data_IF_693063691357
#
_entry.id   IF_693063691357
#
_cell.length_a   1.000
_cell.length_b   1.000
_cell.length_c   1.000
_cell.angle_alpha   90.00
_cell.angle_beta   90.00
_cell.angle_gamma   90.00
#
_symmetry.space_group_name_H-M   'P 1'
#
loop_
_entity.id
_entity.type
_entity.pdbx_description
1 polymer ?
#
# COMPACT_ATOMS: atom_id res chain seq x y z
N UNK A 1 -59.57 37.41 48.60
CA UNK A 1 -58.47 37.55 47.83
C UNK A 1 -58.15 36.44 46.98
N UNK A 2 -57.73 36.59 45.40
CA UNK A 2 -57.79 37.83 45.02
C UNK A 2 -56.66 38.15 44.03
N UNK A 3 -56.81 38.02 42.77
CA UNK A 3 -55.87 38.53 42.00
C UNK A 3 -54.51 37.23 41.99
N UNK A 4 -53.78 37.22 40.35
CA UNK A 4 -53.61 37.65 38.89
C UNK A 4 -53.95 36.28 38.31
N UNK A 5 -54.18 36.76 36.88
CA UNK A 5 -53.56 35.98 35.90
C UNK A 5 -52.37 36.20 35.36
N UNK A 6 -51.57 35.97 34.60
CA UNK A 6 -50.92 36.42 33.24
C UNK A 6 -50.44 35.49 32.55
N UNK A 7 -51.29 35.28 31.55
CA UNK A 7 -51.28 34.52 30.18
C UNK A 7 -50.14 35.86 29.59
N UNK A 8 -49.47 35.07 28.47
CA UNK A 8 -48.72 35.55 27.62
C UNK A 8 -46.96 35.11 27.79
N UNK A 9 -46.29 35.03 26.33
CA UNK A 9 -46.68 34.05 25.23
C UNK A 9 -45.68 33.22 24.49
N UNK A 10 -45.91 32.53 23.62
CA UNK A 10 -44.72 32.35 22.25
C UNK A 10 -43.37 32.72 22.42
N UNK A 11 -42.48 32.30 22.62
CA UNK A 11 -41.07 32.74 21.93
C UNK A 11 -40.87 31.07 21.35
N UNK A 12 -41.24 30.57 20.38
CA UNK A 12 -40.46 29.22 20.06
C UNK A 12 -39.04 29.86 19.26
N UNK A 13 -37.91 30.01 19.86
CA UNK A 13 -36.79 29.87 19.44
C UNK A 13 -36.43 28.82 18.67
N UNK A 14 -36.78 28.48 17.57
CA UNK A 14 -36.12 27.54 16.56
C UNK A 14 -34.77 27.94 16.09
N UNK A 15 -34.09 27.47 17.26
CA UNK A 15 -32.58 27.49 16.82
C UNK A 15 -32.13 26.54 15.21
N UNK A 16 -32.13 26.72 13.92
CA UNK A 16 -31.94 26.21 12.88
C UNK A 16 -30.46 25.88 12.91
N UNK A 17 -29.89 25.52 13.40
CA UNK A 17 -28.77 25.02 13.65
C UNK A 17 -27.89 24.64 12.23
N UNK A 18 -27.69 25.38 11.31
CA UNK A 18 -27.24 25.16 10.45
C UNK A 18 -26.07 24.47 10.86
N UNK A 19 -25.83 23.07 10.26
CA UNK A 19 -24.89 21.65 10.38
C UNK A 19 -24.37 21.89 9.36
N UNK A 20 -23.36 22.98 8.92
CA UNK A 20 -22.42 22.89 7.87
C UNK A 20 -21.74 21.85 7.74
N UNK A 21 -22.36 20.76 7.28
CA UNK A 21 -22.15 19.19 6.67
C UNK A 21 -20.80 19.61 6.27
N UNK A 22 -19.50 19.74 6.28
CA UNK A 22 -18.16 19.74 5.91
C UNK A 22 -18.08 17.95 5.29
N UNK A 23 -18.87 18.00 4.58
CA UNK A 23 -17.89 16.96 3.73
C UNK A 23 -16.50 16.73 3.61
N UNK A 24 -16.37 16.40 4.69
CA UNK A 24 -14.74 16.23 4.20
C UNK A 24 -14.48 15.10 3.65
N UNK A 25 -14.24 15.27 2.25
CA UNK A 25 -13.88 14.92 0.78
C UNK A 25 -12.06 14.40 1.01
N UNK A 26 -11.97 12.97 2.28
CA UNK A 26 -10.50 12.64 2.29
C UNK A 26 -10.33 12.09 0.74
N UNK A 27 -9.38 13.50 0.06
CA UNK A 27 -8.48 13.02 -1.11
C UNK A 27 -7.41 11.95 -0.90
N UNK A 28 -8.35 11.15 -0.74
CA UNK A 28 -7.51 9.25 -1.06
C UNK A 28 -7.16 9.35 -2.45
N UNK A 29 -5.76 10.33 -2.49
CA UNK A 29 -4.79 9.64 -3.66
C UNK A 29 -4.70 8.48 -4.09
N UNK A 30 -4.86 7.77 -5.15
CA UNK A 30 -4.40 6.52 -5.29
C UNK A 30 -2.68 6.58 -5.72
N UNK A 31 -2.02 5.74 -4.50
CA UNK A 31 -0.69 5.57 -5.19
C UNK A 31 -0.35 5.22 -6.55
N UNK A 32 0.25 5.96 -7.35
CA UNK A 32 0.33 6.07 -8.63
C UNK A 32 1.54 4.58 -9.04
N UNK A 33 0.34 3.44 -9.80
CA UNK A 33 1.58 2.67 -10.14
C UNK A 33 1.09 2.31 -11.78
N UNK A 34 2.38 2.45 -12.23
CA UNK A 34 2.84 2.82 -13.86
C UNK A 34 3.95 1.56 -14.50
N UNK A 35 3.23 1.00 -15.20
CA UNK A 35 1.96 0.59 -16.44
C UNK A 35 1.12 0.33 -15.20
N UNK A 36 -0.60 0.81 -15.81
CA UNK A 36 -1.44 0.55 -14.76
C UNK A 36 -1.87 -1.59 -14.59
N UNK A 37 -1.35 -1.80 -14.03
CA UNK A 37 -1.39 -3.53 -13.55
C UNK A 37 -2.68 -3.93 -13.85
N UNK A 38 -2.84 -5.12 -14.80
CA UNK A 38 -3.69 -5.89 -15.71
C UNK A 38 -5.08 -6.03 -14.63
N UNK A 39 -5.00 -6.36 -13.53
CA UNK A 39 -5.78 -6.24 -12.56
C UNK A 39 -5.11 -5.97 -11.01
N UNK A 40 -5.93 -5.16 -9.96
CA UNK A 40 -4.90 -4.62 -8.82
C UNK A 40 -6.35 -4.72 -7.76
N UNK A 41 -6.05 -4.47 -6.48
CA UNK A 41 -6.94 -4.59 -5.27
C UNK A 41 -6.25 -3.99 -4.08
N UNK A 42 -6.45 -3.03 -3.35
CA UNK A 42 -6.07 -2.34 -2.20
C UNK A 42 -6.58 -1.99 -1.04
N UNK A 43 -6.21 -1.47 0.27
CA UNK A 43 -6.79 -1.78 1.72
C UNK A 43 -6.96 -0.04 1.96
N UNK A 44 -6.97 0.61 3.31
CA UNK A 44 -6.88 1.27 3.83
C UNK A 44 -5.81 1.55 4.85
N UNK A 45 -4.51 0.40 4.77
CA UNK A 45 -3.63 0.91 6.17
C UNK A 45 -2.21 1.30 5.21
N UNK A 46 -1.32 1.87 6.07
CA UNK A 46 -0.34 1.82 6.08
C UNK A 46 0.95 1.05 5.99
N UNK A 47 1.73 0.85 5.71
CA UNK A 47 2.67 -0.43 6.44
C UNK A 47 4.52 0.20 6.25
N UNK A 48 5.08 0.36 6.84
CA UNK A 48 6.39 0.84 7.18
C UNK A 48 7.30 -0.29 6.81
N UNK A 49 8.54 0.15 5.61
CA UNK A 49 9.17 -0.58 5.09
C UNK A 49 10.96 -0.10 5.82
N UNK A 50 11.43 -1.25 5.78
CA UNK A 50 12.51 -1.30 6.40
C UNK A 50 13.53 -1.27 4.90
N UNK A 51 14.64 0.25 5.42
CA UNK A 51 15.60 0.70 4.43
C UNK A 51 16.83 -0.52 3.70
N UNK A 52 17.15 -1.34 4.85
CA UNK A 52 17.68 -2.72 4.44
C UNK A 52 17.26 -4.10 4.29
N UNK A 53 15.80 -3.90 3.48
CA UNK A 53 14.94 -4.56 3.00
C UNK A 53 15.78 -5.44 2.38
N UNK A 54 15.13 -7.17 3.31
CA UNK A 54 16.29 -8.43 2.83
C UNK A 54 15.70 -9.03 1.58
N UNK A 55 15.82 -9.44 0.58
CA UNK A 55 15.79 -10.21 -0.37
C UNK A 55 16.01 -11.76 -0.29
N UNK A 56 14.58 -12.17 -0.30
CA UNK A 56 14.95 -13.59 -0.34
C UNK A 56 14.11 -14.73 -1.32
N UNK A 57 14.62 -15.13 -2.20
CA UNK A 57 13.98 -15.87 -3.24
C UNK A 57 14.23 -16.76 -3.79
N UNK A 58 13.75 -18.01 -4.15
CA UNK A 58 13.97 -19.40 -4.89
C UNK A 58 15.28 -19.25 -5.79
N UNK A 59 14.97 -18.24 -6.76
CA UNK A 59 15.78 -17.39 -8.01
C UNK A 59 17.68 -16.83 -7.40
N UNK A 60 17.34 -16.69 -6.22
CA UNK A 60 18.48 -16.01 -5.64
C UNK A 60 19.09 -16.62 -5.01
N UNK A 61 20.14 -17.11 -5.65
CA UNK A 61 21.75 -18.91 -5.01
C UNK A 61 22.22 -17.64 -3.62
N UNK A 62 22.20 -16.66 -3.79
CA UNK A 62 22.52 -15.34 -2.56
C UNK A 62 21.86 -14.89 -2.23
N UNK A 63 21.61 -14.73 -0.81
CA UNK A 63 20.81 -13.28 -0.54
C UNK A 63 20.80 -12.39 -0.55
N UNK A 64 20.37 -11.42 -1.63
CA UNK A 64 20.53 -9.97 -1.74
C UNK A 64 20.27 -9.02 -0.84
N UNK A 65 20.98 -8.00 -0.23
CA UNK A 65 20.70 -7.20 0.51
C UNK A 65 20.57 -5.82 -0.08
N UNK A 66 19.63 -5.38 -0.66
CA UNK A 66 19.22 -3.65 -1.28
C UNK A 66 18.98 -2.80 0.02
N UNK A 67 20.27 -2.00 0.49
CA UNK A 67 19.90 -1.29 1.45
C UNK A 67 20.33 0.62 0.87
N UNK A 68 19.20 0.85 1.14
CA UNK A 68 19.19 2.47 1.23
C UNK A 68 19.08 3.25 2.09
N UNK A 69 20.29 4.40 2.49
CA UNK A 69 21.20 4.89 3.54
C UNK A 69 20.24 5.92 4.73
N UNK A 70 20.33 5.74 6.01
CA UNK A 70 21.26 4.71 7.06
C UNK A 70 20.27 5.05 8.27
N UNK A 71 20.74 4.08 9.57
CA UNK A 71 20.49 4.62 10.66
C UNK A 71 19.10 4.19 11.51
N UNK A 72 19.48 3.80 12.76
CA UNK A 72 18.05 3.64 13.41
C UNK A 72 17.32 2.67 13.12
N UNK A 73 17.48 0.64 13.85
CA UNK A 73 16.67 -0.24 13.50
C UNK A 73 15.46 0.02 13.83
N UNK A 74 14.26 1.29 14.17
CA UNK A 74 13.08 1.38 14.27
C UNK A 74 12.18 -0.35 13.74
N UNK A 75 11.18 -0.43 14.86
CA UNK A 75 10.08 -1.22 14.25
C UNK A 75 9.44 -1.70 13.05
N UNK A 76 10.31 -1.52 12.16
CA UNK A 76 9.55 -1.71 10.48
C UNK A 76 8.42 -3.35 10.70
N UNK A 77 7.22 -2.52 9.60
CA UNK A 77 6.22 -3.71 9.44
C UNK A 77 7.25 -4.69 8.51
N UNK A 78 7.56 -4.21 7.14
CA UNK A 78 8.38 -5.59 6.37
C UNK A 78 9.85 -5.20 6.64
N UNK A 79 10.54 -6.22 6.76
CA UNK A 79 11.64 -6.22 6.98
C UNK A 79 12.58 -7.27 5.83
N UNK A 80 11.32 -8.47 5.22
CA UNK A 80 11.76 -9.21 4.58
C UNK A 80 10.67 -9.25 3.09
N UNK A 81 11.46 -9.48 1.69
CA UNK A 81 10.41 -9.19 0.94
C UNK A 81 11.15 -10.86 -0.29
N UNK A 82 9.40 -11.92 0.18
CA UNK A 82 9.80 -12.89 -0.73
C UNK A 82 9.10 -13.17 -2.01
N UNK A 83 10.60 -13.35 -3.13
CA UNK A 83 10.61 -13.50 -4.38
C UNK A 83 10.43 -15.25 -5.09
N UNK A 84 9.26 -15.71 -5.42
CA UNK A 84 9.21 -16.81 -5.78
C UNK A 84 9.27 -16.91 -7.02
N UNK A 85 10.02 -17.63 -7.83
CA UNK A 85 10.53 -18.12 -9.25
C UNK A 85 9.92 -19.38 -9.38
N UNK A 86 8.94 -19.88 -10.55
CA UNK A 86 9.43 -21.33 -10.66
C UNK A 86 10.07 -21.94 -12.20
N UNK A 87 10.22 -21.11 -12.80
CA UNK A 87 11.54 -21.40 -13.77
C UNK A 87 12.54 -20.51 -14.18
N UNK A 88 13.83 -21.23 -13.80
CA UNK A 88 14.71 -20.65 -13.54
C UNK A 88 15.80 -20.37 -15.18
N UNK A 89 15.20 -21.60 -16.01
CA UNK A 89 15.63 -21.44 -17.35
C UNK A 89 14.71 -21.27 -18.36
N UNK A 90 14.94 -20.11 -18.79
CA UNK A 90 14.55 -19.42 -19.81
C UNK A 90 15.65 -18.63 -20.68
N UNK A 91 15.49 -18.82 -22.28
CA UNK A 91 15.93 -18.15 -22.69
C UNK A 91 15.25 -16.99 -23.12
N UNK A 92 16.00 -15.73 -23.70
CA UNK A 92 15.71 -14.65 -24.09
C UNK A 92 14.84 -14.65 -25.05
N UNK A 93 13.86 -15.23 -25.49
CA UNK A 93 12.84 -14.82 -26.89
C UNK A 93 11.44 -14.01 -26.80
N UNK A 94 11.28 -14.09 -28.13
CA UNK A 94 9.87 -12.79 -27.93
C UNK A 94 8.87 -14.20 -27.64
N UNK A 95 7.83 -13.15 -26.49
CA UNK A 95 6.42 -13.87 -25.96
C UNK A 95 7.03 -14.73 -24.72
N UNK A 96 8.07 -14.19 -23.69
CA UNK A 96 8.66 -14.91 -22.68
C UNK A 96 7.20 -14.67 -21.69
N UNK A 97 7.19 -15.16 -20.85
CA UNK A 97 6.35 -14.88 -19.60
C UNK A 97 7.05 -14.30 -18.69
N UNK A 98 6.50 -12.49 -18.40
CA UNK A 98 6.21 -11.24 -17.82
C UNK A 98 5.40 -11.44 -17.07
N UNK A 99 4.78 -12.18 -16.83
CA UNK A 99 3.64 -11.80 -15.87
C UNK A 99 4.03 -11.99 -14.32
N UNK A 100 3.44 -11.44 -13.18
CA UNK A 100 3.87 -11.58 -11.81
C UNK A 100 2.62 -11.30 -11.13
N UNK A 101 2.70 -11.97 -10.11
CA UNK A 101 1.67 -11.93 -8.87
C UNK A 101 2.58 -10.83 -7.82
N UNK A 102 2.16 -9.90 -6.89
CA UNK A 102 2.44 -9.21 -5.99
C UNK A 102 1.02 -9.13 -4.97
N UNK A 103 1.45 -9.55 -4.03
CA UNK A 103 0.79 -9.57 -2.69
C UNK A 103 1.26 -8.73 -1.79
N UNK A 104 1.33 -7.75 -0.96
CA UNK A 104 1.66 -7.21 0.10
C UNK A 104 0.07 -7.80 1.26
N UNK A 105 0.84 -8.12 2.52
CA UNK A 105 -0.51 -8.53 3.50
C UNK A 105 0.03 -7.88 4.99
N UNK A 106 -0.67 -6.94 5.36
CA UNK A 106 -0.64 -6.75 7.13
C UNK A 106 -1.57 -7.95 7.75
N UNK A 107 0.12 -8.11 8.91
CA UNK A 107 -0.20 -9.00 9.75
C UNK A 107 -0.28 -8.30 11.17
N UNK A 108 -0.77 -8.65 12.59
CA UNK A 108 -0.62 -7.61 13.83
C UNK A 108 0.77 -7.18 13.97
N UNK A 109 1.64 -6.37 13.91
CA UNK A 109 3.01 -6.30 14.20
C UNK A 109 3.64 -6.18 13.09
N UNK A 110 3.64 -6.79 12.27
CA UNK A 110 3.97 -7.16 10.85
C UNK A 110 3.72 -7.10 9.58
N UNK A 111 4.28 -6.76 8.48
CA UNK A 111 3.52 -6.81 6.99
C UNK A 111 4.74 -8.22 6.47
N UNK A 112 4.34 -8.97 5.33
CA UNK A 112 4.59 -9.60 4.70
C UNK A 112 4.48 -9.25 2.84
N UNK A 113 5.47 -9.39 1.67
CA UNK A 113 5.33 -8.78 0.76
C UNK A 113 6.14 -10.39 0.01
N UNK A 114 5.05 -11.19 -0.81
CA UNK A 114 5.37 -11.71 -2.04
C UNK A 114 5.50 -11.25 -3.49
N UNK A 115 6.12 -11.57 -4.47
CA UNK A 115 6.41 -11.54 -5.44
C UNK A 115 6.35 -13.11 -6.01
N UNK A 116 5.52 -13.68 -6.63
CA UNK A 116 5.16 -14.59 -7.35
C UNK A 116 5.75 -14.61 -9.25
N UNK A 117 5.92 -14.98 -10.01
CA UNK A 117 6.51 -14.75 -11.03
C UNK A 117 6.85 -16.48 -11.46
N UNK A 118 6.39 -17.18 -12.39
CA UNK A 118 7.05 -18.25 -13.59
C UNK A 118 7.91 -18.16 -14.25
N UNK A 119 8.89 -16.82 -14.89
CA UNK A 119 10.15 -16.42 -15.11
C UNK A 119 10.67 -15.16 -14.19
N UNK A 120 12.03 -15.00 -14.57
CA UNK A 120 12.65 -13.92 -13.80
C UNK A 120 12.52 -12.67 -14.47
N UNK A 121 12.06 -12.61 -15.51
CA UNK A 121 12.04 -11.64 -16.14
C UNK A 121 10.82 -11.10 -15.60
N UNK A 122 9.24 -12.00 -15.29
CA UNK A 122 8.04 -11.47 -14.65
C UNK A 122 8.52 -10.88 -12.86
N UNK A 123 9.70 -11.65 -12.37
CA UNK A 123 9.89 -11.09 -11.07
C UNK A 123 10.61 -9.83 -10.84
N UNK A 124 11.47 -9.62 -12.03
CA UNK A 124 11.81 -8.33 -11.97
C UNK A 124 10.32 -7.11 -12.47
N UNK A 125 9.66 -7.61 -13.25
CA UNK A 125 8.10 -6.93 -13.34
C UNK A 125 7.82 -6.23 -12.24
N UNK A 126 7.19 -7.54 -11.44
CA UNK A 126 6.98 -7.65 -10.01
C UNK A 126 8.13 -6.67 -8.79
N UNK A 127 9.23 -6.74 -9.17
CA UNK A 127 10.04 -6.04 -8.01
C UNK A 127 10.19 -4.30 -8.82
N UNK A 128 10.16 -4.12 -9.97
CA UNK A 128 9.78 -2.89 -10.16
C UNK A 128 8.72 -1.91 -9.87
N UNK A 129 7.46 -2.45 -9.92
CA UNK A 129 6.33 -2.86 -9.62
C UNK A 129 5.77 -2.26 -8.09
N UNK A 130 6.97 -3.25 -6.83
CA UNK A 130 7.24 -3.04 -5.96
C UNK A 130 8.04 -1.77 -5.56
N UNK A 131 8.90 -1.18 -6.28
CA UNK A 131 9.49 -0.09 -6.10
C UNK A 131 8.55 1.06 -6.14
N UNK A 132 7.62 1.21 -6.86
CA UNK A 132 6.80 2.13 -7.37
C UNK A 132 5.90 2.31 -6.22
N UNK A 133 5.86 1.59 -5.24
CA UNK A 133 4.59 1.12 -4.45
C UNK A 133 5.20 2.16 -2.92
N UNK A 134 6.59 1.99 -3.19
CA UNK A 134 7.31 2.42 -1.80
C UNK A 134 7.67 3.94 -2.05
N UNK A 135 7.40 4.73 -1.03
CA UNK A 135 6.99 5.82 -1.00
C UNK A 135 7.82 6.61 0.36
N UNK A 136 8.76 7.27 0.36
CA UNK A 136 9.77 8.32 1.27
C UNK A 136 9.07 9.57 1.92
N UNK A 137 8.15 9.06 3.66
CA UNK A 137 8.01 10.20 4.13
C UNK A 137 8.94 10.60 4.86
N UNK A 138 8.81 11.81 4.41
CA UNK A 138 9.98 12.87 5.07
C UNK A 138 9.19 13.79 6.52
N UNK A 139 8.83 13.14 7.04
CA UNK A 139 8.27 13.61 8.35
C UNK A 139 8.73 12.72 9.51
N UNK A 140 8.68 10.88 9.01
CA UNK A 140 9.11 9.98 9.81
C UNK A 140 10.36 9.49 9.13
N UNK A 141 10.97 9.99 8.54
CA UNK A 141 11.87 9.33 7.68
C UNK A 141 12.10 7.75 7.65
N UNK A 142 10.83 7.73 7.21
CA UNK A 142 10.61 5.70 6.60
C UNK A 142 10.19 5.72 5.19
N UNK A 143 10.21 4.65 5.00
CA UNK A 143 10.09 4.31 3.79
C UNK A 143 8.37 3.63 3.89
N UNK A 144 7.27 4.06 3.53
CA UNK A 144 5.84 3.91 3.48
C UNK A 144 5.02 2.61 2.29
N UNK A 145 4.63 2.09 2.32
CA UNK A 145 3.45 1.82 1.42
C UNK A 145 1.89 1.94 2.15
N UNK A 146 1.61 3.05 1.25
CA UNK A 146 0.08 3.66 1.56
C UNK A 146 -1.24 2.21 0.48
N UNK A 147 -2.09 1.83 1.37
CA UNK A 147 -3.86 1.44 1.41
C UNK A 147 -3.18 -0.39 1.17
N UNK A 148 -2.25 -0.25 1.49
CA UNK A 148 -1.70 -1.56 1.67
C UNK A 148 -3.65 -2.17 2.49
N UNK A 149 -3.99 -3.84 2.29
CA UNK A 149 -3.26 -4.95 1.88
C UNK A 149 -3.37 -4.34 0.34
N UNK A 150 -2.07 -5.27 -0.38
CA UNK A 150 -2.17 -4.98 -1.63
C UNK A 150 -2.48 -6.42 -2.16
N UNK A 151 -2.95 -6.52 -3.65
CA UNK A 151 -3.11 -8.26 -4.00
C UNK A 151 -2.96 -6.89 -5.84
N UNK A 152 -2.16 -7.61 -6.76
CA UNK A 152 -1.80 -6.88 -8.07
C UNK A 152 -0.89 -8.16 -9.03
N UNK A 153 -2.15 -8.34 -9.69
CA UNK A 153 -1.38 -9.26 -11.07
C UNK A 153 -1.26 -8.31 -12.24
N UNK A 154 0.04 -8.47 -12.51
CA UNK A 154 0.77 -7.15 -13.96
C UNK A 154 0.99 -8.74 -14.75
N UNK A 155 1.04 -8.26 -16.00
CA UNK A 155 1.46 -8.78 -17.31
C UNK A 155 1.74 -7.84 -18.55
N UNK A 156 2.67 -7.98 -19.31
CA UNK A 156 2.59 -7.03 -20.12
C UNK A 156 1.59 -7.13 -21.47
N UNK A 157 0.79 -6.53 -22.34
CA UNK A 157 -0.24 -5.94 -23.36
C UNK A 157 0.36 -6.66 -24.30
N UNK A 158 1.54 -6.75 -24.67
CA UNK A 158 1.84 -7.54 -26.18
C UNK A 158 3.35 -8.10 -25.83
#
# INVERSE_FOLDING_TARGET
>A
MGWCCCYKPTLLIIVFTFFFSQSFAAKFSLPFVWPLPAKFSFGNQTLSVDPTLSLIGNAANNGYSFGFVRTDKAAYDVNKLNVVVHNKTEELQLGVDESYNLFITKAIGSGKVTIEANTVFGALRGLETFSQLCSFDYSTKTVQIYKAPWSIQGKPRF
#
